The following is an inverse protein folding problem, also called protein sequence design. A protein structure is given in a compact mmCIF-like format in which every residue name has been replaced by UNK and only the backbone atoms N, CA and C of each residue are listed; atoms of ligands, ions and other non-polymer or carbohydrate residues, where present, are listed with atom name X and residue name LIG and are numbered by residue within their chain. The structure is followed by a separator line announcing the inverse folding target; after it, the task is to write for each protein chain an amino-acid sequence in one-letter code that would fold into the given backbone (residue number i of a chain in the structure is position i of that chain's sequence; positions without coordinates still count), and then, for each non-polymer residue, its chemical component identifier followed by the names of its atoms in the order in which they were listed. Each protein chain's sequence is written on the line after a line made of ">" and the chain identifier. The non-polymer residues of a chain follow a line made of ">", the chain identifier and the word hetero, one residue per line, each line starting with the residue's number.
data_IF_249926753012
#
_entry.id   IF_249926753012
#
_cell.length_a   1.000
_cell.length_b   1.000
_cell.length_c   1.000
_cell.angle_alpha   90.00
_cell.angle_beta   90.00
_cell.angle_gamma   90.00
#
_symmetry.space_group_name_H-M   'P 1'
#
loop_
_entity.id
_entity.type
_entity.pdbx_description
1 polymer ?
#
# COMPACT_ATOMS: atom_id res chain seq x y z
N UNK A 1 -13.89 8.11 -2.85
CA UNK A 1 -13.23 6.88 -1.71
C UNK A 1 -11.88 6.18 -2.90
N UNK A 2 -10.74 5.95 -2.08
CA UNK A 2 -9.73 5.99 -2.48
C UNK A 2 -9.79 4.20 -3.22
N UNK A 3 -9.35 3.50 -4.28
CA UNK A 3 -9.41 2.52 -4.31
C UNK A 3 -8.05 2.04 -4.13
N UNK A 4 -8.09 0.51 -3.64
CA UNK A 4 -6.94 -0.27 -2.70
C UNK A 4 -5.23 0.14 -3.44
N UNK A 5 -5.79 -0.45 -4.83
CA UNK A 5 -4.64 0.80 -5.98
C UNK A 5 -3.73 2.46 -5.57
N UNK A 6 -4.80 3.13 -5.21
CA UNK A 6 -4.27 4.30 -5.12
C UNK A 6 -4.25 4.74 -3.58
N UNK A 7 -4.54 3.51 -2.41
CA UNK A 7 -4.14 3.88 -1.48
C UNK A 7 -2.30 3.27 -1.32
N UNK A 8 -2.47 2.45 -1.59
CA UNK A 8 -1.23 1.20 -1.83
C UNK A 8 0.21 2.35 -2.50
N UNK A 9 -0.45 3.13 -3.47
CA UNK A 9 0.91 4.07 -3.88
C UNK A 9 0.73 5.53 -3.53
N UNK A 10 -0.37 5.86 -2.78
CA UNK A 10 -0.33 7.09 -1.68
C UNK A 10 0.91 6.67 -0.35
N UNK A 11 0.59 5.58 0.06
CA UNK A 11 1.34 5.02 1.23
C UNK A 11 3.03 5.09 0.52
N UNK A 12 3.31 4.75 -0.69
CA UNK A 12 4.49 4.84 -1.36
C UNK A 12 5.07 6.37 -1.41
N UNK A 13 4.35 7.20 -1.44
CA UNK A 13 4.97 8.24 -2.26
C UNK A 13 4.49 9.40 -1.20
N UNK A 14 3.87 9.42 -0.03
CA UNK A 14 4.21 10.00 1.00
C UNK A 14 5.60 9.73 2.30
N UNK A 15 6.18 8.08 1.57
CA UNK A 15 7.32 7.84 1.99
C UNK A 15 8.77 8.29 0.96
N UNK A 16 8.47 8.81 -0.23
CA UNK A 16 9.16 9.47 -0.89
C UNK A 16 10.08 8.49 -1.56
N UNK A 17 9.37 6.75 -1.74
CA UNK A 17 9.94 5.84 -2.55
C UNK A 17 9.66 5.95 -3.90
N UNK A 18 10.09 5.78 -5.10
CA UNK A 18 9.89 5.50 -5.41
C UNK A 18 9.07 3.30 -6.20
N UNK A 19 8.78 2.91 -7.13
CA UNK A 19 8.17 1.69 -7.45
C UNK A 19 9.32 1.01 -7.25
N UNK A 20 10.70 1.49 -7.98
CA UNK A 20 12.20 0.60 -8.21
C UNK A 20 12.81 0.44 -6.33
N UNK A 21 12.89 1.56 -5.96
CA UNK A 21 13.14 1.65 -4.61
C UNK A 21 12.65 0.83 -3.32
N UNK A 22 11.16 0.84 -3.70
CA UNK A 22 10.21 0.13 -2.62
C UNK A 22 10.82 -1.60 -3.36
N UNK A 23 10.56 -1.68 -4.48
CA UNK A 23 10.85 -3.25 -4.37
C UNK A 23 12.49 -3.72 -4.24
N UNK A 24 13.38 -2.94 -4.05
CA UNK A 24 14.80 -3.34 -3.45
C UNK A 24 15.46 -3.18 -1.59
N UNK A 25 13.54 -2.12 -1.30
CA UNK A 25 13.68 -2.56 0.34
C UNK A 25 12.90 -3.87 0.55
N UNK A 26 12.07 -4.09 -0.03
CA UNK A 26 11.44 -5.35 0.50
C UNK A 26 11.43 -6.31 -0.18
N UNK A 27 12.42 -6.66 -1.63
CA UNK A 27 12.32 -8.10 -2.00
C UNK A 27 11.07 -8.05 -3.12
N UNK A 28 10.36 -7.22 -2.89
CA UNK A 28 9.00 -7.76 -4.07
C UNK A 28 9.54 -6.98 -5.77
N UNK A 29 8.74 -7.66 -6.28
CA UNK A 29 8.81 -7.02 -7.83
C UNK A 29 8.84 -5.64 -8.35
N UNK A 30 9.16 -4.91 -8.74
CA UNK A 30 8.72 -4.09 -9.22
C UNK A 30 7.10 -3.80 -9.94
N UNK A 31 7.33 -4.77 -11.39
CA UNK A 31 5.87 -5.12 -11.43
C UNK A 31 5.00 -5.41 -11.17
N UNK A 32 4.91 -5.91 -10.11
CA UNK A 32 3.95 -6.48 -9.00
C UNK A 32 3.59 -4.97 -8.24
N UNK A 33 4.50 -4.58 -7.59
CA UNK A 33 4.43 -2.67 -7.59
C UNK A 33 3.20 -2.29 -7.86
N UNK A 34 3.60 -1.90 -9.46
CA UNK A 34 3.11 -1.02 -10.64
C UNK A 34 1.74 -1.61 -10.89
N UNK A 35 1.44 -3.05 -11.01
CA UNK A 35 0.49 -3.66 -11.13
C UNK A 35 -0.56 -3.56 -10.13
N UNK A 36 -0.17 -3.52 -8.98
CA UNK A 36 -1.24 -3.55 -7.56
C UNK A 36 -1.91 -2.13 -7.70
N UNK A 37 -0.50 -1.09 -7.95
CA UNK A 37 -0.81 0.65 -7.64
C UNK A 37 -1.85 0.90 -9.16
N UNK A 38 -1.87 0.27 -10.19
CA UNK A 38 -2.56 0.48 -11.31
C UNK A 38 -3.87 0.09 -11.25
N UNK A 39 -4.31 -0.79 -10.56
CA UNK A 39 -5.69 -1.66 -10.10
C UNK A 39 -5.43 -2.71 -11.48
N UNK A 40 -4.59 -3.35 -11.67
CA UNK A 40 -4.33 -3.87 -12.90
C UNK A 40 -4.96 -5.24 -12.80
N UNK A 41 -4.78 -5.71 -10.96
CA UNK A 41 -5.50 -7.12 -10.12
C UNK A 41 -5.25 -6.50 -8.89
N UNK A 42 -5.61 -7.59 -8.42
CA UNK A 42 -5.76 -7.95 -6.76
C UNK A 42 -4.36 -8.44 -6.34
N UNK A 43 -3.76 -7.31 -5.52
CA UNK A 43 -2.83 -8.17 -4.70
C UNK A 43 -3.34 -9.23 -3.93
N UNK A 44 -2.15 -10.17 -3.31
CA UNK A 44 -2.46 -11.32 -2.67
C UNK A 44 -1.57 -10.61 -1.09
N UNK A 45 -2.67 -11.62 -0.36
CA UNK A 45 -2.80 -11.37 1.25
C UNK A 45 -1.14 -11.05 1.50
N UNK A 46 -0.16 -12.42 1.05
CA UNK A 46 1.61 -12.19 1.42
C UNK A 46 1.57 -10.46 1.13
N UNK A 47 2.00 -10.23 -0.29
CA UNK A 47 2.01 -8.66 -0.55
C UNK A 47 1.87 -7.73 0.13
N UNK A 48 0.19 -7.26 0.40
CA UNK A 48 -0.24 -6.44 1.46
C UNK A 48 0.47 -6.54 2.80
N UNK A 49 0.90 -7.95 3.43
CA UNK A 49 0.77 -8.13 5.04
C UNK A 49 2.69 -7.41 4.50
N UNK A 50 3.27 -7.74 3.44
CA UNK A 50 4.71 -7.35 3.73
C UNK A 50 5.11 -6.01 3.40
N UNK A 51 4.23 -5.47 2.55
CA UNK A 51 3.74 -3.80 2.61
C UNK A 51 3.70 -3.17 3.65
N UNK A 52 2.28 -3.73 4.70
CA UNK A 52 2.32 -3.33 6.18
C UNK A 52 3.05 -3.40 6.98
N UNK A 53 4.06 -4.61 7.10
CA UNK A 53 5.15 -4.74 8.10
C UNK A 53 6.14 -3.84 7.73
N UNK A 54 6.55 -3.36 6.13
CA UNK A 54 7.27 -2.56 6.15
C UNK A 54 7.58 -1.27 6.47
N UNK A 55 5.79 -0.63 6.48
CA UNK A 55 5.29 0.24 6.75
C UNK A 55 5.44 0.53 7.66
N UNK A 56 5.30 -0.39 8.80
CA UNK A 56 4.74 -0.17 10.39
C UNK A 56 3.58 0.18 10.18
N UNK A 57 2.37 -0.21 9.48
CA UNK A 57 1.23 0.00 9.58
C UNK A 57 0.28 -1.04 9.48
N UNK A 58 -1.40 -1.20 9.95
CA UNK A 58 -2.31 -2.03 9.78
C UNK A 58 -2.65 -1.98 7.97
N UNK A 59 -3.31 -3.28 8.03
CA UNK A 59 -3.57 -3.44 6.67
C UNK A 59 -4.69 -2.75 5.92
N UNK A 60 -5.44 -2.12 7.39
CA UNK A 60 -6.84 -1.26 6.93
C UNK A 60 -6.55 0.23 6.51
N UNK A 61 -5.15 0.17 7.34
CA UNK A 61 -4.36 1.48 6.84
C UNK A 61 -3.43 1.69 5.43
N UNK A 62 -3.42 0.42 4.98
CA UNK A 62 -2.67 0.33 3.75
C UNK A 62 -3.55 0.73 2.69
N UNK A 63 -5.16 -0.12 3.09
CA UNK A 63 -5.30 0.29 1.76
C UNK A 63 -6.37 0.71 1.65
N UNK A 64 -6.58 1.65 2.52
CA UNK A 64 -6.93 3.82 2.74
C UNK A 64 -8.38 3.23 3.10
N UNK A 65 -8.54 2.03 4.66
CA UNK A 65 -10.13 1.98 4.74
C UNK A 65 -10.30 2.72 6.00
N UNK A 66 -9.23 2.89 6.91
CA UNK A 66 -9.51 3.96 8.17
C UNK A 66 -9.64 5.53 7.80
N UNK A 67 -8.90 6.01 6.73
CA UNK A 67 -9.47 7.20 6.30
C UNK A 67 -10.68 7.47 6.05
N UNK A 68 -11.23 6.52 6.18
CA UNK A 68 -12.90 7.20 6.16
C UNK A 68 -13.69 6.72 7.08
N UNK A 69 -13.20 5.86 8.22
CA UNK A 69 -13.62 5.95 9.83
C UNK A 69 -13.19 7.68 10.45
N UNK A 70 -14.16 8.46 10.16
CA UNK A 70 -14.25 9.31 11.25
C UNK A 70 -13.93 8.26 12.75
N UNK A 71 -12.59 8.53 13.55
CA UNK A 71 -12.51 8.18 14.84
C UNK A 71 -13.66 8.64 15.70
N UNK A 72 -14.42 8.15 16.24
CA UNK A 72 -15.65 8.51 16.77
C UNK A 72 -14.20 9.30 18.28
N UNK A 73 -14.63 11.04 18.04
CA UNK A 73 -13.93 11.86 19.79
C UNK A 73 -13.85 10.79 20.51
N UNK A 74 -13.25 10.34 21.32
CA UNK A 74 -13.17 10.53 22.77
C UNK A 74 -12.97 11.23 23.41
#
# INVERSE_FOLDING_TARGET
>A
MLNYGEALKYQREIRGLSQSELAQKTGLKQQTISWSETNKGLPNIDFCVQLADFYGITLDELVGRDQGREMPSK
#
